data_IF_222166106737
#
_entry.id   IF_222166106737
#
_cell.length_a   1.000
_cell.length_b   1.000
_cell.length_c   1.000
_cell.angle_alpha   90.00
_cell.angle_beta   90.00
_cell.angle_gamma   90.00
#
_symmetry.space_group_name_H-M   'P 1'
#
loop_
_entity.id
_entity.type
_entity.pdbx_description
1 polymer ?
#
# COMPACT_ATOMS: atom_id res chain seq x y z
N UNK A 1 -0.67 -37.77 22.59
CA UNK A 1 -1.82 -37.73 21.37
C UNK A 1 -1.97 -36.61 21.45
N UNK A 2 -2.04 -36.26 20.22
CA UNK A 2 -2.09 -34.70 19.63
C UNK A 2 -1.75 -33.17 20.38
N UNK A 3 -1.24 -33.28 19.06
CA UNK A 3 -0.57 -31.93 18.69
C UNK A 3 -1.56 -31.42 18.11
N UNK A 4 -2.15 -30.01 18.40
CA UNK A 4 -3.18 -29.10 17.38
C UNK A 4 -2.36 -27.51 17.58
N UNK A 5 -1.77 -26.86 16.86
CA UNK A 5 -1.15 -26.09 16.87
C UNK A 5 -2.01 -25.34 15.43
N UNK A 6 -2.82 -24.82 15.42
CA UNK A 6 -3.69 -23.98 14.92
C UNK A 6 -3.99 -22.53 15.41
N UNK A 7 -2.20 -21.75 14.85
CA UNK A 7 -2.77 -20.54 15.23
C UNK A 7 -3.47 -19.69 14.73
N UNK A 8 -4.38 -19.37 15.43
CA UNK A 8 -5.40 -18.17 15.21
C UNK A 8 -4.47 -16.94 15.12
N UNK A 9 -4.40 -16.40 14.10
CA UNK A 9 -3.84 -14.97 14.04
C UNK A 9 -4.68 -13.73 15.15
N UNK A 10 -4.48 -13.68 16.16
CA UNK A 10 -4.95 -12.53 17.26
C UNK A 10 -5.73 -11.65 16.66
N UNK A 11 -7.44 -11.65 16.60
CA UNK A 11 -8.22 -11.05 16.32
C UNK A 11 -8.04 -9.42 16.99
N UNK A 12 -6.95 -9.22 17.94
CA UNK A 12 -6.34 -7.85 18.30
C UNK A 12 -5.67 -7.09 17.07
N UNK A 13 -4.45 -7.88 16.07
CA UNK A 13 -3.90 -7.13 15.08
C UNK A 13 -4.68 -5.94 14.09
N UNK A 14 -5.83 -6.77 14.20
CA UNK A 14 -6.87 -6.34 13.21
C UNK A 14 -8.07 -4.88 13.53
N UNK A 15 -7.35 -4.75 15.24
CA UNK A 15 -7.91 -3.48 16.00
C UNK A 15 -7.33 -2.29 16.16
N UNK A 16 -6.05 -2.48 16.27
CA UNK A 16 -5.14 -1.04 16.11
C UNK A 16 -4.72 -0.70 15.03
N UNK A 17 -4.28 -1.58 13.57
CA UNK A 17 -4.02 -0.53 12.09
C UNK A 17 -4.76 -0.22 11.45
N UNK A 18 -4.85 0.90 11.19
CA UNK A 18 -5.73 1.94 10.61
C UNK A 18 -5.89 1.47 9.34
N UNK A 19 -7.73 1.90 8.72
CA UNK A 19 -8.06 1.26 7.63
C UNK A 19 -8.36 2.48 7.10
N UNK A 20 -8.49 2.52 5.36
CA UNK A 20 -8.49 3.46 4.12
C UNK A 20 -9.92 3.81 3.93
N UNK A 21 -10.88 4.35 3.47
CA UNK A 21 -11.68 4.65 2.53
C UNK A 21 -11.03 5.65 1.33
N UNK A 22 -11.55 4.94 0.07
CA UNK A 22 -11.61 5.90 -1.06
C UNK A 22 -12.87 6.43 -1.06
N UNK A 23 -12.58 7.98 -0.61
CA UNK A 23 -13.76 8.50 -1.07
C UNK A 23 -14.33 9.12 -2.29
N UNK A 24 -13.43 9.61 -3.08
CA UNK A 24 -13.62 9.90 -4.19
C UNK A 24 -12.36 9.95 -5.29
N UNK A 25 -12.79 9.78 -6.34
CA UNK A 25 -11.44 9.47 -7.37
C UNK A 25 -10.61 8.46 -7.63
N UNK A 26 -11.39 7.29 -7.03
CA UNK A 26 -10.34 6.16 -7.07
C UNK A 26 -10.20 5.74 -8.19
N UNK A 27 -9.13 4.93 -8.96
CA UNK A 27 -8.38 4.75 -10.20
C UNK A 27 -8.10 5.70 -10.93
N UNK A 28 -8.10 6.94 -9.93
CA UNK A 28 -6.82 8.12 -10.88
C UNK A 28 -5.42 7.66 -10.34
N UNK A 29 -5.34 7.16 -9.68
CA UNK A 29 -3.69 6.16 -9.22
C UNK A 29 -3.34 5.27 -10.00
N UNK A 30 -3.87 4.69 -10.90
CA UNK A 30 -3.61 4.13 -12.08
C UNK A 30 -2.73 5.00 -12.97
N UNK A 31 -1.77 4.60 -13.61
CA UNK A 31 -0.82 5.16 -14.61
C UNK A 31 -1.82 5.34 -15.82
N UNK A 32 -2.17 4.25 -16.35
CA UNK A 32 -3.22 3.84 -17.51
C UNK A 32 -4.54 4.92 -17.49
N UNK A 33 -4.87 5.27 -16.35
CA UNK A 33 -6.16 6.20 -16.25
C UNK A 33 -5.74 8.05 -16.09
N UNK A 34 -4.91 7.82 -15.03
CA UNK A 34 -4.52 9.43 -15.10
C UNK A 34 -3.39 10.09 -16.37
N UNK A 35 -2.92 9.52 -17.14
CA UNK A 35 -2.70 9.46 -18.27
C UNK A 35 -3.31 10.45 -19.24
N UNK A 36 -4.48 9.72 -19.10
CA UNK A 36 -5.80 10.47 -20.19
C UNK A 36 -6.20 12.04 -19.72
N UNK A 37 -6.26 12.19 -18.33
CA UNK A 37 -6.81 13.23 -17.55
C UNK A 37 -6.19 13.37 -16.31
N UNK A 38 -5.38 14.18 -15.79
CA UNK A 38 -4.63 14.24 -14.38
C UNK A 38 -5.91 14.96 -13.51
N UNK A 39 -5.57 14.23 -12.06
CA UNK A 39 -6.78 14.52 -11.11
C UNK A 39 -6.52 14.01 -9.69
N UNK A 40 -7.36 14.52 -8.75
CA UNK A 40 -7.22 13.92 -7.54
C UNK A 40 -7.58 12.35 -7.07
N UNK A 41 -7.02 12.07 -5.93
CA UNK A 41 -7.72 10.98 -5.28
C UNK A 41 -7.90 11.00 -3.89
N UNK A 42 -9.18 11.10 -3.57
CA UNK A 42 -9.81 11.57 -1.91
C UNK A 42 -9.41 10.04 -1.30
N UNK A 43 -8.90 10.10 0.20
CA UNK A 43 -8.95 9.33 0.66
C UNK A 43 -8.87 9.74 2.26
N UNK A 44 -9.69 8.61 3.22
CA UNK A 44 -9.46 8.61 4.48
C UNK A 44 -8.98 7.91 4.88
N UNK A 45 -8.49 8.08 6.60
CA UNK A 45 -7.66 7.48 7.07
C UNK A 45 -8.43 7.38 8.40
N UNK A 46 -8.77 5.94 8.49
CA UNK A 46 -9.94 6.15 9.73
C UNK A 46 -9.68 4.83 10.80
N UNK A 47 -10.22 4.66 11.77
CA UNK A 47 -9.96 3.73 12.98
C UNK A 47 -11.02 2.63 12.64
N UNK A 48 -9.90 1.69 13.55
CA UNK A 48 -10.70 0.09 12.98
C UNK A 48 -12.49 0.31 14.17
N UNK A 49 -12.97 -0.45 13.20
CA UNK A 49 -14.92 -0.80 13.66
C UNK A 49 -14.44 -2.33 13.34
N UNK A 50 -15.73 -2.34 14.46
CA UNK A 50 -15.83 -4.13 14.39
C UNK A 50 -16.82 -4.42 13.10
N UNK A 51 -17.76 -3.50 12.44
CA UNK A 51 -18.15 -3.95 11.28
C UNK A 51 -17.40 -4.05 10.33
N UNK A 52 -15.81 -3.74 10.07
CA UNK A 52 -15.14 -3.50 8.95
C UNK A 52 -14.83 -5.10 8.87
N UNK A 53 -14.28 -5.74 7.45
CA UNK A 53 -14.45 -6.74 6.77
C UNK A 53 -13.28 -6.79 5.45
N UNK A 54 -12.44 -7.76 5.63
CA UNK A 54 -12.07 -8.10 4.22
C UNK A 54 -13.01 -8.10 2.84
N UNK A 55 -12.23 -8.11 1.87
CA UNK A 55 -12.92 -7.27 0.40
C UNK A 55 -14.01 -6.90 0.54
N UNK A 56 -13.80 -6.09 1.20
CA UNK A 56 -14.86 -4.81 0.89
C UNK A 56 -14.57 -3.46 0.96
N UNK A 57 -13.53 -3.07 0.51
CA UNK A 57 -13.10 -1.38 -0.86
C UNK A 57 -11.91 -1.08 0.07
N UNK A 58 -11.88 -1.92 1.42
CA UNK A 58 -10.64 -0.67 2.26
C UNK A 58 -9.73 -0.76 2.32
N UNK A 59 -8.38 -1.28 1.48
CA UNK A 59 -6.92 -1.82 1.04
C UNK A 59 -6.95 -2.81 2.11
N UNK A 60 -7.87 -3.81 2.16
CA UNK A 60 -7.44 -5.08 3.11
C UNK A 60 -6.04 -5.63 2.70
N UNK A 61 -6.17 -5.98 1.51
CA UNK A 61 -4.37 -6.68 1.08
C UNK A 61 -3.23 -5.60 1.19
N UNK A 62 -3.59 -5.01 1.39
CA UNK A 62 -2.13 -3.53 1.58
C UNK A 62 -2.05 -3.56 2.97
N UNK A 63 -3.21 -3.21 4.25
CA UNK A 63 -3.64 -3.61 5.38
C UNK A 63 -2.92 -4.91 5.84
N UNK A 64 -2.82 -6.07 5.11
CA UNK A 64 -2.90 -7.19 5.79
C UNK A 64 -1.11 -7.27 5.89
N UNK A 65 -0.47 -6.86 4.54
CA UNK A 65 0.55 -6.70 4.59
C UNK A 65 1.38 -5.74 5.36
N UNK A 66 1.00 -4.57 5.62
CA UNK A 66 1.22 -3.72 6.66
C UNK A 66 1.04 -4.23 8.38
N UNK A 67 0.50 -4.54 8.36
CA UNK A 67 0.25 -5.89 9.51
C UNK A 67 1.24 -6.61 9.93
N UNK A 68 1.63 -7.73 8.54
CA UNK A 68 2.75 -8.62 8.53
C UNK A 68 4.27 -7.75 8.88
N UNK A 69 4.40 -6.55 8.29
CA UNK A 69 5.61 -6.05 8.60
C UNK A 69 5.79 -4.96 9.98
N UNK A 70 5.09 -4.90 10.67
CA UNK A 70 4.88 -4.28 11.33
C UNK A 70 4.19 -4.66 12.82
N UNK A 71 3.11 -4.97 12.68
CA UNK A 71 2.07 -5.87 13.77
C UNK A 71 2.90 -6.18 14.55
N UNK A 72 3.76 -7.28 14.61
CA UNK A 72 4.48 -8.30 15.20
C UNK A 72 5.77 -7.48 15.91
N UNK A 73 6.35 -6.54 15.60
CA UNK A 73 7.38 -5.69 16.03
C UNK A 73 6.99 -4.54 16.84
N UNK A 74 6.24 -3.91 17.50
CA UNK A 74 5.48 -2.99 17.67
C UNK A 74 4.02 -2.69 18.22
N UNK A 75 3.43 -3.61 18.62
CA UNK A 75 2.28 -3.79 19.44
C UNK A 75 1.20 -3.20 18.45
N UNK A 76 1.31 -3.39 16.93
CA UNK A 76 0.35 -3.34 16.00
C UNK A 76 0.68 -1.77 15.43
N UNK A 77 1.78 -1.29 15.83
CA UNK A 77 1.77 0.05 15.23
C UNK A 77 2.94 0.84 14.29
N UNK A 78 2.95 0.65 13.04
CA UNK A 78 4.14 1.45 11.86
C UNK A 78 5.48 1.89 13.06
N UNK A 79 6.58 2.06 12.54
CA UNK A 79 7.65 2.73 12.77
C UNK A 79 7.75 4.47 13.37
N UNK A 80 7.92 4.87 14.46
CA UNK A 80 7.71 6.34 15.09
C UNK A 80 8.87 7.39 14.18
N UNK A 81 9.71 6.95 13.80
CA UNK A 81 11.05 7.55 13.82
C UNK A 81 10.84 7.94 11.92
N UNK A 82 10.00 7.21 11.34
CA UNK A 82 9.52 7.45 9.56
C UNK A 82 8.53 8.05 9.84
N UNK A 83 8.54 8.95 8.62
CA UNK A 83 7.19 10.05 8.46
C UNK A 83 6.51 8.84 7.38
N UNK A 84 5.10 9.57 7.48
CA UNK A 84 3.65 8.54 7.27
C UNK A 84 3.81 8.44 5.92
N UNK A 85 4.23 9.53 4.95
CA UNK A 85 4.95 9.36 3.41
C UNK A 85 5.78 8.28 3.12
N UNK A 86 6.87 8.52 4.01
CA UNK A 86 7.88 7.16 3.58
C UNK A 86 7.04 5.79 4.19
N UNK A 87 6.31 5.52 5.08
CA UNK A 87 5.95 4.37 5.50
C UNK A 87 4.76 3.64 4.09
N UNK A 88 4.10 5.04 3.67
CA UNK A 88 3.52 4.27 2.48
C UNK A 88 4.07 4.04 0.72
N UNK A 89 5.08 4.90 0.69
CA UNK A 89 6.32 4.24 -0.41
C UNK A 89 6.90 2.60 -0.04
N UNK A 90 7.52 2.53 1.67
CA UNK A 90 7.55 1.08 2.29
C UNK A 90 6.89 0.21 1.74
N UNK A 91 5.20 0.46 2.13
CA UNK A 91 4.00 -0.09 2.21
C UNK A 91 3.59 -0.55 0.37
N UNK A 92 4.01 0.59 -0.09
CA UNK A 92 3.65 0.29 -1.82
C UNK A 92 4.83 -0.62 -1.84
N UNK A 93 6.04 -0.33 -2.11
CA UNK A 93 6.74 -1.45 -3.17
C UNK A 93 6.56 -2.95 -2.45
N UNK A 94 6.31 -3.01 -1.03
CA UNK A 94 6.54 -4.44 -0.62
C UNK A 94 5.34 -4.83 -1.04
N UNK A 95 3.95 -4.02 -1.66
CA UNK A 95 2.55 -4.50 -2.45
C UNK A 95 3.11 -5.48 -3.85
N UNK A 96 4.13 -4.53 -4.46
CA UNK A 96 4.22 -4.47 -5.63
C UNK A 96 6.02 -4.69 -6.02
N UNK A 97 6.13 -6.02 -5.22
CA UNK A 97 7.58 -6.16 -6.08
C UNK A 97 7.92 -6.42 -7.66
N UNK A 98 8.76 -6.26 -8.22
CA UNK A 98 9.50 -6.06 -9.05
C UNK A 98 8.89 -7.63 -10.11
N UNK A 99 8.24 -7.27 -10.92
CA UNK A 99 7.79 -8.39 -12.12
C UNK A 99 6.37 -8.72 -11.67
N UNK A 100 5.40 -7.86 -10.87
CA UNK A 100 4.00 -8.20 -10.84
C UNK A 100 3.23 -7.79 -12.24
N UNK A 101 2.40 -8.76 -12.41
CA UNK A 101 1.61 -9.14 -13.10
C UNK A 101 0.93 -7.50 -13.36
N UNK A 102 0.19 -7.11 -11.77
CA UNK A 102 -0.32 -6.26 -11.69
C UNK A 102 0.22 -5.19 -10.74
N UNK A 103 0.11 -4.19 -10.73
CA UNK A 103 0.81 -2.91 -9.73
C UNK A 103 -0.62 -2.40 -9.30
N UNK A 104 -0.94 -2.19 -7.51
CA UNK A 104 -2.07 -1.91 -7.10
C UNK A 104 -1.56 -0.20 -6.72
N UNK A 105 -2.66 0.44 -6.49
CA UNK A 105 -2.44 1.92 -6.67
C UNK A 105 -2.15 2.38 -5.54
N UNK A 106 -1.19 3.37 -5.40
CA UNK A 106 -0.31 3.64 -4.37
C UNK A 106 -1.37 4.57 -3.27
N UNK A 107 -2.89 4.89 -3.68
CA UNK A 107 -3.43 5.48 -2.93
C UNK A 107 -4.23 4.25 -1.40
N UNK A 108 -3.77 3.25 -1.85
CA UNK A 108 -4.24 2.27 -0.57
C UNK A 108 -3.49 2.42 0.79
N UNK A 109 -1.74 2.02 0.29
CA UNK A 109 -0.92 2.24 0.98
C UNK A 109 -0.78 3.85 1.80
N UNK A 110 -0.89 4.53 0.65
CA UNK A 110 -0.52 6.57 1.18
C UNK A 110 -2.04 6.76 2.08
N UNK A 111 -3.36 6.28 2.04
CA UNK A 111 -5.08 6.08 3.05
C UNK A 111 -4.51 5.40 3.84
N UNK A 112 -3.73 4.44 4.15
CA UNK A 112 -3.26 3.74 5.24
C UNK A 112 -2.50 4.47 6.05
N UNK A 113 -1.22 5.10 5.59
CA UNK A 113 -0.47 5.74 6.59
C UNK A 113 -0.50 7.34 6.79
N UNK A 114 -1.63 8.04 6.06
CA UNK A 114 -1.26 9.45 6.13
C UNK A 114 -2.58 9.38 6.97
N UNK A 115 -2.62 10.16 8.17
CA UNK A 115 -3.69 10.44 8.92
C UNK A 115 -4.61 11.74 8.22
N UNK A 116 -5.71 11.43 8.61
CA UNK A 116 -6.82 12.32 8.37
C UNK A 116 -7.77 12.20 6.97
N UNK A 117 -7.72 13.34 6.45
CA UNK A 117 -8.46 13.22 4.92
C UNK A 117 -7.06 13.95 3.87
N UNK A 118 -7.16 13.34 3.03
CA UNK A 118 -6.25 13.36 2.21
C UNK A 118 -6.24 13.92 0.69
N UNK A 119 -5.62 14.31 -0.01
CA UNK A 119 -5.98 14.56 -1.65
C UNK A 119 -4.55 14.17 -2.31
N UNK A 120 -4.56 13.51 -3.01
CA UNK A 120 -4.03 12.83 -3.71
C UNK A 120 -4.00 12.97 -5.39
N UNK A 121 -3.13 14.27 -5.81
CA UNK A 121 -2.54 14.08 -7.17
C UNK A 121 -2.42 13.92 -7.96
N UNK A 122 -2.79 12.96 -8.84
CA UNK A 122 -2.10 11.80 -10.35
C UNK A 122 -1.90 12.74 -11.74
N UNK A 123 -0.82 12.49 -12.29
CA UNK A 123 -0.81 12.67 -13.45
C UNK A 123 0.06 11.80 -14.45
N UNK A 124 -0.38 10.69 -14.46
CA UNK A 124 0.44 9.39 -15.18
C UNK A 124 1.08 8.61 -14.42
N UNK A 125 1.66 8.90 -13.45
CA UNK A 125 2.03 7.95 -12.37
C UNK A 125 1.63 7.04 -11.22
N UNK A 126 2.30 6.14 -10.70
CA UNK A 126 1.31 4.95 -9.78
C UNK A 126 1.99 6.14 -8.73
N UNK A 127 2.73 7.18 -8.14
CA UNK A 127 3.02 7.84 -6.80
C UNK A 127 2.42 9.49 -7.21
N UNK A 128 1.78 10.08 -6.31
CA UNK A 128 0.87 11.09 -6.56
C UNK A 128 1.94 12.80 -6.51
N UNK A 129 2.40 13.53 -7.49
CA UNK A 129 3.15 14.76 -7.75
C UNK A 129 2.63 15.56 -6.46
N UNK A 130 1.45 15.67 -5.69
CA UNK A 130 1.04 16.70 -4.57
C UNK A 130 0.00 15.71 -3.83
N UNK A 131 0.32 15.89 -2.17
CA UNK A 131 -0.39 14.81 -1.69
C UNK A 131 -1.10 16.36 -0.94
N UNK A 132 -2.33 17.25 -0.40
CA UNK A 132 -2.51 17.70 0.64
C UNK A 132 -3.01 17.39 1.35
N UNK A 133 -3.63 17.66 2.41
CA UNK A 133 -4.16 17.21 4.00
C UNK A 133 -5.09 18.00 4.35
N UNK A 134 -6.59 18.26 4.75
CA UNK A 134 -7.72 18.37 5.43
C UNK A 134 -6.43 18.86 7.05
N UNK A 135 -6.41 20.37 7.38
CA UNK A 135 -5.82 21.55 8.19
C UNK A 135 -6.94 21.10 9.09
N UNK A 136 -8.18 21.53 9.20
CA UNK A 136 -9.58 21.96 9.46
C UNK A 136 -9.74 20.99 9.85
N UNK A 137 -9.70 21.20 12.11
CA UNK A 137 -10.67 20.21 12.58
C UNK A 137 -12.24 19.86 12.55
N UNK A 138 -12.73 21.27 12.45
CA UNK A 138 -13.73 21.54 12.13
C UNK A 138 -14.78 20.98 10.90
N UNK A 139 -13.70 20.39 9.63
CA UNK A 139 -14.07 19.90 8.69
C UNK A 139 -13.44 18.61 8.73
N UNK A 140 -12.79 18.04 9.40
CA UNK A 140 -12.51 16.52 9.58
C UNK A 140 -14.47 16.10 10.37
N UNK A 141 -14.34 16.71 11.73
CA UNK A 141 -15.70 16.19 12.34
C UNK A 141 -17.12 16.92 11.98
N UNK A 142 -16.83 17.44 10.39
CA UNK A 142 -18.21 17.41 10.18
C UNK A 142 -18.26 16.35 8.99
N UNK A 143 -16.98 16.19 8.67
CA UNK A 143 -17.28 14.46 7.48
C UNK A 143 -17.42 13.45 8.54
N UNK A 144 -17.52 13.34 9.36
CA UNK A 144 -17.61 12.31 10.38
C UNK A 144 -18.78 12.26 10.72
N UNK A 145 -19.41 13.51 10.93
CA UNK A 145 -21.25 13.96 10.97
C UNK A 145 -21.96 12.94 9.79
N UNK A 146 -21.35 13.62 8.62
CA UNK A 146 -22.31 13.58 7.82
C UNK A 146 -21.89 12.09 6.83
N UNK A 147 -20.59 11.38 7.16
CA UNK A 147 -20.50 10.25 6.53
C UNK A 147 -21.31 9.30 7.10
N UNK A 148 -21.70 8.45 6.17
CA UNK A 148 -22.27 6.92 7.36
C UNK A 148 -21.91 5.52 5.88
N UNK A 149 -21.48 4.37 6.46
CA UNK A 149 -21.13 3.40 5.72
C UNK A 149 -22.07 2.37 6.08
N UNK A 150 -22.42 2.44 5.33
CA UNK A 150 -23.56 1.12 5.05
C UNK A 150 -23.16 -0.04 4.79
N UNK A 151 -23.55 -1.46 5.65
CA UNK A 151 -22.92 -2.58 5.09
C UNK A 151 -23.42 -3.62 3.53
N UNK A 152 -22.49 -3.40 2.65
CA UNK A 152 -23.04 -4.27 1.70
C UNK A 152 -22.73 -5.55 1.57
N UNK A 153 -22.78 -6.64 0.70
CA UNK A 153 -22.63 -7.85 0.60
C UNK A 153 -21.09 -7.52 -0.32
N UNK A 154 -20.45 -8.81 0.11
CA UNK A 154 -18.86 -8.52 -0.13
C UNK A 154 -18.61 -9.09 -2.24
N UNK A 155 -17.30 -8.56 -2.11
CA UNK A 155 -17.37 -9.08 -3.76
C UNK A 155 -17.01 -10.71 -3.68
N UNK A 156 -17.96 -11.20 -4.60
CA UNK A 156 -17.46 -12.49 -4.84
C UNK A 156 -16.35 -12.60 -5.41
N UNK A 157 -15.87 -14.21 -5.20
CA UNK A 157 -14.86 -15.01 -5.88
C UNK A 157 -14.57 -14.26 -7.15
N UNK A 158 -13.21 -14.37 -7.72
CA UNK A 158 -13.46 -14.35 -8.86
C UNK A 158 -13.50 -12.55 -9.17
N UNK A 159 -13.85 -11.89 -8.96
CA UNK A 159 -14.09 -10.53 -9.14
C UNK A 159 -13.23 -9.68 -9.54
N UNK A 160 -12.64 -9.46 -11.00
CA UNK A 160 -11.78 -8.46 -11.51
C UNK A 160 -12.72 -7.19 -11.81
N UNK A 161 -12.35 -6.16 -11.32
CA UNK A 161 -13.01 -4.88 -11.87
C UNK A 161 -12.27 -4.23 -13.31
N UNK A 162 -11.09 -5.17 -14.04
CA UNK A 162 -10.95 -3.95 -15.07
C UNK A 162 -10.68 -5.10 -16.19
N UNK A 163 -11.82 -6.58 -15.54
CA UNK A 163 -12.92 -7.53 -17.21
C UNK A 163 -12.71 -6.27 -18.15
N UNK A 164 -13.67 -5.29 -18.42
CA UNK A 164 -13.69 -4.11 -19.19
C UNK A 164 -12.90 -2.68 -18.89
N UNK A 165 -12.59 -2.27 -19.73
CA UNK A 165 -12.02 -1.09 -19.40
C UNK A 165 -12.39 -0.40 -20.87
N UNK A 166 -13.40 0.79 -20.56
CA UNK A 166 -13.91 1.55 -21.63
C UNK A 166 -13.37 2.63 -21.34
N UNK A 167 -12.17 3.35 -21.66
CA UNK A 167 -10.94 4.53 -21.03
C UNK A 167 -11.12 5.49 -22.37
N UNK A 168 -11.75 6.56 -21.75
CA UNK A 168 -11.61 8.20 -22.97
C UNK A 168 -11.28 8.75 -21.87
N UNK A 169 -10.74 10.08 -22.73
CA UNK A 169 -10.24 11.36 -21.55
C UNK A 169 -11.43 12.00 -21.12
N UNK A 170 -12.28 12.05 -21.50
CA UNK A 170 -13.36 12.76 -21.16
C UNK A 170 -14.19 12.16 -20.13
N UNK A 171 -14.21 10.56 -19.88
CA UNK A 171 -14.66 10.09 -18.94
C UNK A 171 -13.98 10.52 -17.44
N UNK A 172 -12.76 10.41 -17.73
CA UNK A 172 -11.37 10.51 -16.91
C UNK A 172 -11.47 11.91 -16.18
N UNK A 173 -11.85 12.53 -17.31
CA UNK A 173 -12.08 13.93 -17.02
C UNK A 173 -13.04 14.27 -16.33
N UNK A 174 -14.68 13.84 -16.17
CA UNK A 174 -15.55 13.82 -15.53
C UNK A 174 -15.01 13.04 -14.28
N UNK A 175 -14.44 12.11 -14.07
CA UNK A 175 -13.64 11.46 -12.96
C UNK A 175 -12.88 12.07 -11.98
N UNK A 176 -11.99 12.66 -12.38
CA UNK A 176 -11.50 13.81 -11.89
C UNK A 176 -12.11 15.37 -11.60
N UNK A 177 -12.59 16.11 -12.15
CA UNK A 177 -14.10 16.68 -11.90
C UNK A 177 -14.84 15.95 -10.64
N UNK A 178 -15.43 15.18 -10.47
CA UNK A 178 -16.23 14.63 -9.34
C UNK A 178 -15.23 14.27 -8.20
N UNK A 179 -14.15 14.26 -8.28
CA UNK A 179 -12.85 14.17 -7.20
C UNK A 179 -12.73 15.69 -6.39
N UNK A 180 -12.40 16.43 -7.08
CA UNK A 180 -12.44 17.93 -7.28
C UNK A 180 -13.41 18.44 -6.12
N UNK A 181 -14.48 18.12 -6.80
CA UNK A 181 -15.67 18.67 -6.06
C UNK A 181 -16.02 17.94 -4.78
N UNK A 182 -15.53 16.58 -4.27
CA UNK A 182 -15.25 16.28 -2.89
C UNK A 182 -14.79 17.12 -2.40
N UNK A 183 -13.68 17.22 -2.75
CA UNK A 183 -12.43 18.08 -2.13
C UNK A 183 -13.25 19.84 -1.46
N UNK A 184 -13.50 20.24 -2.46
CA UNK A 184 -14.34 21.40 -2.09
C UNK A 184 -15.49 21.14 -1.49
N UNK A 185 -16.20 20.52 -1.35
CA UNK A 185 -17.02 19.85 -0.61
C UNK A 185 -16.67 19.70 1.43
N UNK A 186 -16.04 19.04 1.09
CA UNK A 186 -15.14 18.92 2.48
C UNK A 186 -14.61 19.91 2.99
N UNK A 187 -13.92 21.33 2.38
CA UNK A 187 -13.07 22.24 2.66
C UNK A 187 -14.24 23.20 3.13
N UNK A 188 -15.40 23.50 2.34
CA UNK A 188 -16.38 24.28 2.54
C UNK A 188 -17.78 23.72 3.52
N UNK A 189 -17.65 22.66 4.35
CA UNK A 189 -18.90 21.88 4.58
C UNK A 189 -19.98 21.68 3.93
N UNK A 190 -20.07 21.17 2.72
CA UNK A 190 -21.59 21.34 1.84
C UNK A 190 -21.86 19.77 1.73
N UNK A 191 -22.73 19.27 2.19
CA UNK A 191 -23.13 18.33 2.23
C UNK A 191 -23.95 17.60 0.68
N UNK A 192 -24.94 18.38 0.41
CA UNK A 192 -25.43 18.12 -0.98
C UNK A 192 -24.34 18.13 -1.74
N UNK A 193 -23.10 19.22 -1.41
CA UNK A 193 -22.11 19.30 -2.74
C UNK A 193 -21.22 17.99 -3.14
N UNK A 194 -20.94 17.38 -1.27
CA UNK A 194 -20.22 16.05 -1.21
C UNK A 194 -21.00 14.70 -1.73
N UNK A 195 -22.46 15.01 -1.44
CA UNK A 195 -23.15 13.62 -1.83
C UNK A 195 -23.32 13.45 -3.55
N UNK A 196 -23.43 14.91 -4.82
CA UNK A 196 -23.27 15.02 -6.10
C UNK A 196 -22.23 14.30 -6.27
N UNK A 197 -20.65 14.55 -5.38
CA UNK A 197 -19.49 14.43 -5.72
C UNK A 197 -19.46 12.73 -5.96
N UNK A 198 -19.95 12.09 -5.18
CA UNK A 198 -20.05 10.60 -4.76
C UNK A 198 -20.75 9.68 -5.59
N UNK A 199 -21.86 10.18 -5.84
CA UNK A 199 -22.42 9.55 -7.18
C UNK A 199 -22.01 9.98 -8.53
N UNK A 200 -21.59 11.34 -8.72
CA UNK A 200 -20.68 11.61 -10.48
C UNK A 200 -19.81 10.65 -9.84
N UNK A 201 -18.69 10.38 -9.50
CA UNK A 201 -17.74 9.44 -9.23
C UNK A 201 -18.78 7.92 -9.42
N UNK A 202 -19.91 7.48 -8.98
CA UNK A 202 -20.27 6.26 -9.46
C UNK A 202 -20.22 6.04 -10.48
N UNK A 203 -21.08 7.25 -11.02
CA UNK A 203 -21.50 7.10 -12.24
C UNK A 203 -19.77 7.08 -13.15
N UNK A 204 -19.20 7.93 -12.96
CA UNK A 204 -17.90 7.80 -14.25
C UNK A 204 -17.01 6.19 -13.84
N UNK A 205 -17.23 5.29 -12.85
CA UNK A 205 -17.22 4.19 -12.75
C UNK A 205 -18.07 2.93 -13.40
N UNK A 206 -18.99 3.41 -13.75
CA UNK A 206 -20.04 2.54 -14.28
C UNK A 206 -19.52 2.41 -15.67
N UNK A 207 -19.04 3.62 -16.07
CA UNK A 207 -19.12 4.06 -17.45
C UNK A 207 -17.78 3.83 -17.93
N UNK A 208 -16.56 4.21 -17.33
CA UNK A 208 -14.98 3.57 -17.42
C UNK A 208 -14.56 2.34 -17.03
N UNK A 209 -15.33 1.54 -16.14
CA UNK A 209 -14.79 0.65 -15.52
C UNK A 209 -15.76 -0.08 -14.60
N UNK A 210 -16.59 -0.79 -15.92
CA UNK A 210 -18.72 -0.91 -15.05
C UNK A 210 -18.50 -2.06 -14.15
N UNK A 211 -17.24 -3.09 -14.08
CA UNK A 211 -17.06 -3.93 -13.36
C UNK A 211 -17.03 -3.53 -11.61
N UNK A 212 -16.26 -2.40 -12.01
CA UNK A 212 -16.13 -1.51 -10.40
C UNK A 212 -17.20 -1.51 -9.61
N UNK A 213 -18.62 -1.61 -9.90
CA UNK A 213 -19.66 -0.96 -9.65
C UNK A 213 -20.29 -2.06 -9.66
N UNK A 214 -21.04 -3.18 -8.79
CA UNK A 214 -21.36 -4.24 -8.43
C UNK A 214 -22.98 -4.31 -9.33
N UNK A 215 -23.10 -5.21 -10.21
CA UNK A 215 -24.19 -5.69 -11.40
C UNK A 215 -25.51 -5.75 -10.42
N UNK A 216 -26.92 -5.28 -10.62
CA UNK A 216 -27.87 -5.27 -10.28
C UNK A 216 -27.96 -4.45 -8.72
N UNK A 217 -26.74 -3.82 -8.46
CA UNK A 217 -26.72 -2.81 -7.36
C UNK A 217 -27.38 -2.03 -7.17
N UNK A 218 -28.60 -1.35 -7.71
CA UNK A 218 -29.41 -0.09 -8.10
C UNK A 218 -30.61 -0.44 -7.31
N UNK A 219 -30.69 -1.61 -6.97
CA UNK A 219 -32.33 -1.88 -6.00
C UNK A 219 -31.74 -1.75 -4.20
N UNK A 220 -30.34 -2.58 -4.37
CA UNK A 220 -29.81 -1.90 -2.90
C UNK A 220 -29.25 -1.15 -2.77
N UNK A 221 -29.17 -0.01 -3.74
CA UNK A 221 -28.68 1.97 -3.77
C UNK A 221 -30.14 2.51 -3.43
N UNK A 222 -31.11 1.98 -4.41
CA UNK A 222 -32.22 2.98 -4.10
C UNK A 222 -32.78 3.90 -3.10
N UNK A 223 -32.57 2.89 -2.11
CA UNK A 223 -33.19 3.60 -0.73
C UNK A 223 -32.46 4.42 -0.09
N UNK A 224 -31.13 4.60 -0.43
CA UNK A 224 -30.22 5.55 0.22
C UNK A 224 -29.85 6.45 -0.68
N UNK A 225 -29.76 6.56 -2.11
CA UNK A 225 -30.29 7.48 -3.28
C UNK A 225 -31.01 8.21 -3.25
N UNK A 226 -31.91 7.97 -2.40
CA UNK A 226 -33.45 8.61 -2.89
C UNK A 226 -33.79 9.57 -1.79
N UNK A 227 -33.16 8.98 -0.83
CA UNK A 227 -33.34 10.17 0.56
C UNK A 227 -31.88 10.46 1.27
N UNK A 228 -31.23 10.83 0.73
CA UNK A 228 -29.77 11.46 1.16
C UNK A 228 -29.26 11.66 0.26
N UNK A 229 -28.07 13.02 0.33
CA UNK A 229 -27.35 13.39 -0.97
C UNK A 229 -26.85 12.89 -2.23
N UNK A 230 -25.90 11.45 -1.46
CA UNK A 230 -25.91 10.86 -2.73
C UNK A 230 -24.88 9.24 -1.94
N UNK A 231 -24.19 8.77 -2.76
CA UNK A 231 -24.05 7.15 -2.32
C UNK A 231 -22.65 6.92 -3.14
N UNK A 232 -21.77 6.15 -2.87
CA UNK A 232 -20.53 5.69 -3.68
C UNK A 232 -20.18 4.12 -2.87
N UNK A 233 -20.01 3.01 -3.62
CA UNK A 233 -19.48 1.80 -3.44
C UNK A 233 -18.09 2.48 -2.55
N UNK A 234 -18.06 1.66 -1.84
CA UNK A 234 -16.12 2.14 -1.01
C UNK A 234 -14.90 1.18 -2.42
N UNK A 235 -14.01 1.45 -2.78
CA UNK A 235 -13.12 0.94 -3.34
C UNK A 235 -13.73 0.81 -4.33
N UNK A 236 -12.85 -0.27 -5.29
CA UNK A 236 -13.54 -0.85 -6.28
C UNK A 236 -14.71 -2.40 -6.16
N UNK A 237 -15.65 -1.64 -5.83
CA UNK A 237 -16.73 -2.39 -5.54
C UNK A 237 -17.23 -3.44 -4.45
N UNK A 238 -18.55 -3.26 -3.88
CA UNK A 238 -18.50 -4.02 -2.43
C UNK A 238 -18.28 -3.73 -1.26
N UNK A 239 -18.88 -4.87 -0.56
CA UNK A 239 -18.76 -4.71 1.64
C UNK A 239 -19.14 -3.37 2.18
N UNK A 240 -19.07 -2.00 1.32
CA UNK A 240 -19.51 -0.86 2.31
C UNK A 240 -20.33 0.29 0.61
N UNK A 241 -21.20 0.66 1.22
CA UNK A 241 -21.44 1.79 0.57
C UNK A 241 -21.49 3.06 1.51
N UNK A 242 -21.09 4.25 0.68
CA UNK A 242 -20.90 5.13 1.59
C UNK A 242 -22.08 5.82 1.10
N UNK A 243 -22.63 6.72 2.46
CA UNK A 243 -23.87 7.71 2.42
C UNK A 243 -23.42 9.16 2.62
N UNK A 244 -23.95 9.79 2.23
CA UNK A 244 -23.85 11.37 2.36
C UNK A 244 -25.30 12.11 3.09
N UNK A 245 -25.29 12.28 3.96
CA UNK A 245 -26.48 12.50 4.91
C UNK A 245 -26.58 13.79 6.24
N UNK A 246 -27.08 14.25 6.21
CA UNK A 246 -27.31 15.36 7.35
C UNK A 246 -28.36 14.80 8.60
N UNK A 247 -29.06 14.00 8.32
CA UNK A 247 -29.92 12.93 9.01
C UNK A 247 -29.70 11.67 9.22
N UNK A 248 -28.75 11.75 10.07
CA UNK A 248 -28.06 10.04 10.04
C UNK A 248 -28.95 8.86 10.89
N UNK A 249 -29.92 9.36 12.05
CA UNK A 249 -30.70 8.16 12.04
C UNK A 249 -31.92 7.62 11.29
N UNK A 250 -31.76 8.65 9.96
CA UNK A 250 -32.52 7.57 8.84
C UNK A 250 -31.97 6.68 8.01
N UNK A 251 -30.21 6.49 8.22
CA UNK A 251 -29.40 5.91 7.21
C UNK A 251 -29.57 4.14 8.21
N UNK A 252 -30.60 3.59 7.25
CA UNK A 252 -30.98 1.78 8.09
C UNK A 252 -29.22 1.17 7.90
N UNK A 253 -29.37 0.59 8.99
CA UNK A 253 -27.77 -0.21 9.13
C UNK A 253 -26.47 0.43 8.79
N UNK A 254 -26.57 2.01 9.04
CA UNK A 254 -25.15 2.67 8.59
C UNK A 254 -24.71 3.10 10.37
N UNK A 255 -23.72 3.01 10.13
CA UNK A 255 -22.49 3.31 11.45
C UNK A 255 -22.12 4.69 10.88
N UNK A 256 -21.03 5.68 11.50
CA UNK A 256 -20.41 6.92 11.63
C UNK A 256 -18.75 5.89 11.89
N UNK A 257 -17.70 6.67 10.84
CA UNK A 257 -16.54 6.00 11.25
C UNK A 257 -15.73 7.14 11.67
N UNK A 258 -14.84 7.01 12.67
CA UNK A 258 -13.69 7.68 13.38
C UNK A 258 -12.77 8.19 12.29
N UNK A 259 -12.55 9.39 12.01
CA UNK A 259 -11.45 9.33 11.21
C UNK A 259 -9.93 9.99 11.67
N UNK A 260 -8.80 8.88 11.67
CA UNK A 260 -7.54 9.09 12.71
C UNK A 260 -6.68 11.09 12.36
N UNK A 261 -6.73 11.44 13.59
CA UNK A 261 -6.26 12.55 13.62
C UNK A 261 -4.53 12.68 13.39
N UNK A 262 -4.17 12.14 13.97
CA UNK A 262 -2.81 12.17 14.04
C UNK A 262 -2.66 10.43 14.41
N UNK A 263 -1.55 10.17 13.73
CA UNK A 263 -0.65 8.55 14.41
C UNK A 263 -0.21 9.14 15.63
N UNK A 264 0.29 7.88 16.49
CA UNK A 264 0.67 8.95 17.67
C UNK A 264 2.16 9.71 17.71
N UNK A 265 2.83 10.62 16.97
CA UNK A 265 3.72 10.77 16.69
C UNK A 265 2.98 12.37 17.22
N UNK A 266 3.50 12.98 18.27
CA UNK A 266 3.40 14.40 18.30
C UNK A 266 4.46 15.00 18.43
N UNK A 267 5.87 14.35 18.16
CA UNK A 267 7.45 15.34 18.74
C UNK A 267 7.86 15.59 17.03
N UNK A 268 8.23 14.62 16.31
CA UNK A 268 8.86 15.03 15.41
C UNK A 268 8.68 15.96 14.03
N UNK A 269 7.66 16.47 14.10
CA UNK A 269 7.22 17.91 13.30
C UNK A 269 8.20 19.18 13.23
N UNK A 270 8.89 19.06 14.31
CA UNK A 270 9.80 20.49 14.38
C UNK A 270 11.24 20.63 13.72
N UNK A 271 11.52 19.44 13.69
CA UNK A 271 12.88 19.13 12.88
C UNK A 271 13.41 18.52 11.68
N UNK A 272 12.59 18.13 10.85
CA UNK A 272 13.04 17.44 9.68
C UNK A 272 12.68 18.12 8.70
N UNK A 273 12.29 19.78 8.30
CA UNK A 273 12.35 20.59 7.17
C UNK A 273 13.88 20.52 7.32
N UNK A 274 14.66 19.47 6.84
CA UNK A 274 15.73 19.45 5.40
C UNK A 274 15.93 19.78 4.79
N UNK A 275 15.75 20.07 3.17
CA UNK A 275 16.16 19.95 2.17
C UNK A 275 16.70 18.73 1.76
N UNK A 276 16.04 17.64 1.00
CA UNK A 276 16.71 16.59 0.95
C UNK A 276 17.58 16.92 -0.55
N UNK A 277 18.10 18.32 -0.86
CA UNK A 277 19.00 17.98 -2.07
C UNK A 277 20.12 17.66 -2.37
N UNK A 278 21.01 17.02 -1.17
CA UNK A 278 22.16 16.68 -0.45
C UNK A 278 22.80 15.51 -0.48
N UNK A 279 21.66 14.50 -0.97
CA UNK A 279 22.46 12.93 -0.87
C UNK A 279 22.38 12.57 -2.38
N UNK A 280 22.91 13.37 -3.21
CA UNK A 280 23.13 13.55 -4.76
C UNK A 280 24.79 13.29 -4.79
N UNK A 281 25.64 13.62 -4.00
CA UNK A 281 27.40 13.56 -4.23
C UNK A 281 27.90 13.33 -3.59
N UNK A 282 27.90 11.58 -3.38
CA UNK A 282 28.91 10.93 -2.56
C UNK A 282 29.96 11.45 -3.73
N UNK A 283 31.15 12.31 -3.86
CA UNK A 283 32.02 12.10 -4.36
C UNK A 283 33.00 10.38 -4.65
N UNK A 284 32.56 9.55 -5.50
CA UNK A 284 33.58 8.19 -6.11
C UNK A 284 35.00 8.70 -5.97
N UNK A 285 35.52 7.90 -4.30
CA UNK A 285 36.88 8.13 -4.98
C UNK A 285 37.10 6.97 -5.56
N UNK A 286 38.39 6.98 -6.59
CA UNK A 286 38.79 5.64 -7.35
C UNK A 286 39.52 4.62 -6.64
N UNK A 287 39.00 3.78 -6.92
CA UNK A 287 39.54 2.22 -5.56
C UNK A 287 41.31 2.34 -5.71
N UNK A 288 41.75 2.25 -4.26
CA UNK A 288 43.15 1.87 -4.56
C UNK A 288 43.91 0.71 -4.67
N UNK A 289 45.15 0.52 -5.39
CA UNK A 289 45.18 -0.39 -6.12
C UNK A 289 46.09 -1.28 -4.38
N UNK A 290 46.08 -2.40 -4.58
CA UNK A 290 46.85 -3.43 -3.34
C UNK A 290 47.52 -2.93 -3.95
N UNK A 291 49.02 -2.52 -3.00
CA UNK A 291 50.06 -2.78 -2.87
C UNK A 291 50.69 -4.60 -2.63
N UNK A 292 51.28 -4.76 -4.28
CA UNK A 292 51.79 -6.14 -3.86
C UNK A 292 53.44 -5.99 -2.80
N UNK A 293 53.43 -6.57 -1.67
CA UNK A 293 54.09 -6.81 -0.63
C UNK A 293 55.01 -8.51 -1.66
N UNK A 294 56.55 -8.34 -1.69
CA UNK A 294 57.47 -9.17 -2.24
C UNK A 294 57.96 -10.93 -1.43
N UNK A 295 57.26 -11.68 -2.02
CA UNK A 295 57.14 -12.76 -1.08
C UNK A 295 58.80 -13.45 -0.59
N UNK A 296 58.57 -13.85 0.56
CA UNK A 296 59.65 -14.92 1.59
C UNK A 296 59.20 -16.02 1.42
N UNK A 297 59.47 -17.62 0.60
CA UNK A 297 60.56 -18.40 0.63
C UNK A 297 59.88 -19.22 1.43
N UNK A 298 59.38 -20.55 1.33
CA UNK A 298 59.51 -22.04 1.49
C UNK A 298 59.02 -22.57 2.58
N UNK A 299 58.82 -24.04 2.44
CA UNK A 299 57.94 -25.00 3.55
C UNK A 299 57.16 -26.23 2.75
N UNK A 300 57.96 -27.44 2.68
CA UNK A 300 57.63 -28.16 1.58
C UNK A 300 56.10 -28.73 1.95
N UNK A 301 55.10 -29.22 1.28
CA UNK A 301 54.22 -30.00 1.56
C UNK A 301 54.88 -31.44 1.55
N UNK A 302 55.26 -32.46 1.98
CA UNK A 302 55.27 -33.91 1.90
C UNK A 302 53.64 -34.49 1.93
N UNK A 303 53.16 -34.83 0.89
CA UNK A 303 52.25 -36.02 0.51
C UNK A 303 52.09 -37.31 1.38
N UNK A 304 51.08 -37.40 2.49
CA UNK A 304 50.75 -39.25 2.12
C UNK A 304 49.49 -39.25 2.90
N UNK A 305 49.05 -40.21 1.64
CA UNK A 305 47.63 -40.63 1.66
C UNK A 305 48.14 -42.18 2.44
N UNK A 306 47.22 -42.47 3.58
CA UNK A 306 47.05 -44.04 3.87
C UNK A 306 45.51 -44.88 4.04
N UNK A 307 45.40 -45.75 3.80
CA UNK A 307 43.93 -46.11 4.02
C UNK A 307 43.96 -47.23 4.80
N UNK A 308 43.18 -47.70 5.70
CA UNK A 308 43.14 -48.79 6.53
C UNK A 308 41.80 -48.91 7.22
N UNK A 309 40.49 -49.09 6.85
CA UNK A 309 40.33 -50.72 7.56
C UNK A 309 39.83 -50.47 8.69
N UNK A 310 37.95 -51.63 9.23
CA UNK A 310 37.35 -52.53 8.46
C UNK A 310 36.58 -52.87 9.66
N UNK A 311 35.45 -53.17 9.28
CA UNK A 311 34.25 -54.16 10.10
C UNK A 311 33.71 -54.00 11.24
N UNK A 312 32.57 -54.99 11.70
CA UNK A 312 31.27 -53.79 12.07
C UNK A 312 30.77 -54.36 13.20
N UNK A 313 30.17 -53.95 14.28
CA UNK A 313 28.74 -54.18 14.66
C UNK A 313 27.76 -53.70 15.57
N UNK A 314 27.03 -53.85 16.13
CA UNK A 314 26.34 -53.63 16.86
C UNK A 314 24.72 -52.29 16.50
N UNK A 315 23.87 -53.31 16.21
CA UNK A 315 22.24 -51.94 17.00
C UNK A 315 22.21 -51.77 18.61
N UNK A 316 22.57 -50.57 18.87
CA UNK A 316 21.27 -50.38 19.88
C UNK A 316 20.79 -49.05 20.04
N UNK A 317 19.52 -48.35 19.54
CA UNK A 317 19.59 -46.98 20.59
C UNK A 317 20.10 -45.61 20.34
N UNK A 318 19.83 -44.94 19.70
CA UNK A 318 19.81 -42.84 20.30
C UNK A 318 18.61 -42.09 19.66
N UNK A 319 17.29 -42.01 20.01
CA UNK A 319 16.40 -41.39 20.10
C UNK A 319 17.12 -39.86 20.50
N UNK A 320 17.39 -39.06 19.51
CA UNK A 320 17.75 -37.74 19.63
C UNK A 320 18.53 -37.04 18.40
N UNK A 321 17.78 -37.17 17.56
CA UNK A 321 18.36 -36.97 16.47
C UNK A 321 16.74 -36.09 15.39
N UNK A 322 16.15 -35.02 16.05
CA UNK A 322 14.91 -34.17 15.12
C UNK A 322 15.17 -33.03 15.70
N UNK A 323 16.00 -32.16 16.68
CA UNK A 323 16.76 -30.72 16.91
C UNK A 323 17.46 -30.12 16.25
N UNK A 324 18.36 -31.35 15.31
CA UNK A 324 19.49 -30.25 14.62
C UNK A 324 19.18 -29.91 13.50
N UNK A 325 17.72 -30.57 12.77
CA UNK A 325 17.50 -30.49 11.39
C UNK A 325 16.51 -29.40 10.67
N UNK A 326 15.96 -28.61 11.71
CA UNK A 326 15.34 -27.19 12.11
C UNK A 326 15.81 -26.25 12.43
N UNK A 327 16.93 -26.65 12.97
CA UNK A 327 18.10 -25.17 13.23
C UNK A 327 19.28 -25.05 11.78
N UNK A 328 19.58 -26.25 11.25
CA UNK A 328 19.91 -25.83 9.93
C UNK A 328 19.48 -25.26 9.06
N UNK A 329 18.18 -25.93 8.72
CA UNK A 329 17.17 -25.15 7.66
C UNK A 329 16.86 -23.25 7.65
N UNK A 330 16.52 -23.10 9.34
CA UNK A 330 16.82 -21.78 9.45
C UNK A 330 18.25 -20.80 9.59
N UNK A 331 19.65 -21.64 9.69
CA UNK A 331 20.40 -20.76 9.29
C UNK A 331 21.13 -20.53 7.92
N UNK A 332 20.02 -21.87 7.26
CA UNK A 332 20.29 -21.75 5.54
C UNK A 332 19.90 -20.76 4.80
N UNK A 333 18.75 -20.62 5.12
CA UNK A 333 17.69 -19.27 4.74
C UNK A 333 18.12 -18.28 4.99
N UNK A 334 18.46 -17.31 6.30
CA UNK A 334 19.48 -17.02 6.69
C UNK A 334 20.91 -16.07 6.02
N UNK A 335 21.54 -17.34 5.79
CA UNK A 335 22.52 -17.21 5.24
C UNK A 335 22.69 -16.76 3.56
N UNK A 336 21.29 -17.90 3.06
CA UNK A 336 21.21 -17.20 1.36
C UNK A 336 20.53 -15.92 1.06
N UNK A 337 19.74 -15.46 2.39
CA UNK A 337 19.23 -14.07 2.46
C UNK A 337 20.39 -13.02 2.55
N UNK A 338 21.59 -13.32 3.54
CA UNK A 338 22.68 -12.26 3.12
C UNK A 338 23.55 -12.64 2.02
N UNK A 339 23.53 -13.89 1.43
CA UNK A 339 24.29 -13.95 0.26
C UNK A 339 23.34 -13.33 -1.19
N UNK A 340 22.00 -13.22 -0.78
CA UNK A 340 21.41 -12.84 -2.12
C UNK A 340 21.25 -11.17 -1.99
N UNK A 341 21.27 -10.74 -0.73
CA UNK A 341 21.47 -9.49 -0.05
C UNK A 341 22.86 -8.80 -0.86
N UNK A 342 24.50 -9.85 -0.70
CA UNK A 342 25.89 -9.30 -0.71
C UNK A 342 25.82 -9.32 -2.51
N UNK A 343 25.33 -10.16 -3.02
CA UNK A 343 25.37 -10.61 -4.64
C UNK A 343 24.17 -9.74 -5.09
N UNK A 344 23.65 -8.90 -4.67
CA UNK A 344 22.61 -7.86 -5.21
C UNK A 344 23.57 -6.13 -5.03
N UNK A 345 24.30 -6.07 -4.35
CA UNK A 345 25.39 -5.18 -3.66
C UNK A 345 26.19 -5.21 -4.69
N UNK A 346 26.92 -6.43 -5.25
CA UNK A 346 28.08 -6.96 -6.12
C UNK A 346 27.70 -6.29 -7.70
N UNK A 347 26.29 -6.71 -7.95
CA UNK A 347 25.63 -6.30 -9.33
C UNK A 347 25.26 -4.83 -9.74
N UNK A 348 24.61 -4.30 -8.50
CA UNK A 348 24.34 -2.62 -8.39
C UNK A 348 26.01 -1.83 -8.88
N UNK A 349 27.14 -2.79 -8.10
CA UNK A 349 28.16 -1.50 -8.63
C UNK A 349 28.94 -1.92 -10.01
N UNK A 350 28.49 -2.86 -10.86
CA UNK A 350 29.02 -3.06 -11.81
C UNK A 350 27.78 -2.80 -13.16
N UNK A 351 26.76 -2.59 -13.09
CA UNK A 351 26.10 -1.55 -14.00
C UNK A 351 25.93 -0.65 -14.29
N UNK A 352 26.80 0.31 -13.69
CA UNK A 352 26.68 1.78 -14.36
C UNK A 352 27.75 1.73 -15.73
N UNK A 353 27.09 2.39 -16.96
CA UNK A 353 27.81 1.95 -18.00
C UNK A 353 27.14 1.14 -19.14
N UNK A 354 26.19 1.59 -19.02
CA UNK A 354 25.43 1.23 -20.69
C UNK A 354 23.96 1.80 -20.25
N UNK A 355 23.52 2.98 -21.44
CA UNK A 355 22.21 3.44 -21.66
C UNK A 355 22.24 5.13 -20.82
N UNK A 356 23.20 5.69 -21.57
CA UNK A 356 22.79 7.07 -21.70
C UNK A 356 23.51 7.09 -23.13
N UNK A 357 22.81 6.80 -24.19
CA UNK A 357 23.16 7.83 -25.69
C UNK A 357 21.96 6.86 -26.80
N UNK A 358 21.12 7.14 -27.07
CA UNK A 358 20.24 7.44 -27.88
C UNK A 358 18.53 7.53 -27.17
N UNK A 359 18.21 8.76 -28.37
CA UNK A 359 16.98 9.12 -28.58
C UNK A 359 16.33 10.39 -27.89
N UNK A 360 17.00 11.30 -28.19
CA UNK A 360 16.31 12.94 -28.67
C UNK A 360 16.23 13.77 -29.49
N UNK A 361 15.70 13.88 -30.61
CA UNK A 361 16.50 15.27 -31.77
C UNK A 361 16.58 16.11 -31.03
N UNK A 362 17.17 17.50 -31.23
CA UNK A 362 17.78 18.70 -31.16
C UNK A 362 16.54 19.46 -31.98
N UNK A 363 15.89 20.49 -31.40
CA UNK A 363 15.66 21.85 -31.99
C UNK A 363 16.21 22.64 -32.18
N UNK A 364 16.29 23.46 -33.45
CA UNK A 364 17.26 24.42 -33.71
C UNK A 364 16.86 25.94 -32.89
N UNK A 365 17.88 26.49 -33.40
CA UNK A 365 18.02 28.51 -32.96
C UNK A 365 18.79 28.41 -31.82
N UNK A 366 19.83 29.45 -32.13
CA UNK A 366 20.20 30.36 -33.56
C UNK A 366 21.40 30.49 -33.49
#
# INVERSE_FOLDING_TARGET
>A
MADTRGGAACDDDLRAFPWRICLAGGWLDQPWVSQLHAGPVIVVNVRPHPAFKTRSGLATSTRALGIELWGTRAGGTPPRDVTPERLARLLFNVENPVGCAYVSGSQDALGLMLPGVNRLDYAGGFWPERIERVESEASVAWLERVLRLVPMPARPAGYDPLVRKNLSADGVRRLAAASEQAWTAIRTRDAPMLGAALTRTMAAWRELLPETVPTGSDELVAPYAQRHHGCLFSGAGGGFLLVVTEEADEVACGFAVEITREHPHKELRREQRAPWQELGQVQAQPPQQPQMTPSRTAGAMQLHAEAGGGGPGGAQDQEQLSGHAALSDNLGRLLTALCVGMQLFVVASRCRWAWFGAFWPSPHAD
#
